data_IF_983534105183
#
_entry.id   IF_983534105183
#
_cell.length_a   1.000
_cell.length_b   1.000
_cell.length_c   1.000
_cell.angle_alpha   90.00
_cell.angle_beta   90.00
_cell.angle_gamma   90.00
#
_symmetry.space_group_name_H-M   'P 1'
#
loop_
_entity.id
_entity.type
_entity.pdbx_description
1 polymer ?
#
# COMPACT_ATOMS: atom_id res chain seq x y z
N UNK A 1 -26.76 -9.84 27.86
CA UNK A 1 -27.76 -9.36 27.03
C UNK A 1 -28.04 -7.72 26.98
N UNK A 2 -26.90 -7.25 27.06
CA UNK A 2 -26.90 -6.86 25.20
C UNK A 2 -27.23 -5.67 25.15
N UNK A 3 -26.86 -4.26 24.79
CA UNK A 3 -27.14 -3.31 23.92
C UNK A 3 -26.10 -2.30 24.58
N UNK A 4 -25.40 -1.68 23.74
CA UNK A 4 -24.78 -0.43 23.82
C UNK A 4 -24.45 -0.23 21.89
N UNK A 5 -24.93 1.22 22.30
CA UNK A 5 -25.05 2.52 21.47
C UNK A 5 -23.70 2.44 20.33
N UNK A 6 -24.41 2.21 19.12
CA UNK A 6 -23.67 2.63 17.92
C UNK A 6 -23.10 3.89 18.22
N UNK A 7 -22.29 3.42 18.08
CA UNK A 7 -20.79 3.96 17.60
C UNK A 7 -20.83 4.74 15.45
N UNK A 8 -21.80 5.26 15.35
CA UNK A 8 -21.56 6.00 14.09
C UNK A 8 -20.37 6.97 13.32
N UNK A 9 -19.32 5.51 12.78
CA UNK A 9 -18.31 6.35 11.86
C UNK A 9 -18.67 5.87 10.24
N UNK A 10 -19.20 7.42 10.39
CA UNK A 10 -19.33 7.68 9.02
C UNK A 10 -17.92 7.68 8.14
N UNK A 11 -16.92 6.59 7.87
CA UNK A 11 -15.97 6.42 7.28
C UNK A 11 -15.69 5.40 6.25
N UNK A 12 -15.80 6.66 5.05
CA UNK A 12 -16.01 5.83 3.68
C UNK A 12 -15.59 4.92 3.91
N UNK A 13 -16.19 3.36 3.11
CA UNK A 13 -16.28 2.02 2.95
C UNK A 13 -15.41 1.87 1.88
N UNK A 14 -14.40 1.89 1.66
CA UNK A 14 -13.29 1.56 0.61
C UNK A 14 -12.11 0.42 1.87
N UNK A 15 -12.94 -1.03 1.39
CA UNK A 15 -12.76 -2.21 2.02
C UNK A 15 -11.25 -2.22 1.88
N UNK A 16 -10.16 -1.28 2.24
CA UNK A 16 -8.90 -1.90 2.21
C UNK A 16 -8.27 -1.69 3.26
N UNK A 17 -7.85 -3.03 3.23
CA UNK A 17 -6.81 -4.25 4.33
C UNK A 17 -5.96 -4.18 3.99
N UNK A 18 -4.88 -3.86 5.38
CA UNK A 18 -3.92 -3.33 5.09
C UNK A 18 -2.95 -4.87 5.62
N UNK A 19 -2.22 -5.52 4.82
CA UNK A 19 -1.18 -6.66 5.21
C UNK A 19 0.10 -6.35 5.01
N UNK A 20 1.00 -7.33 5.30
CA UNK A 20 2.42 -6.61 4.84
C UNK A 20 3.20 -8.71 4.35
N UNK A 21 3.91 -8.64 3.33
CA UNK A 21 4.31 -8.98 2.74
C UNK A 21 5.77 -8.95 2.83
N UNK A 22 6.85 -10.14 3.11
CA UNK A 22 7.57 -10.54 3.19
C UNK A 22 8.22 -10.59 2.07
N UNK A 23 9.13 -9.91 1.26
CA UNK A 23 10.17 -9.58 -0.17
C UNK A 23 11.90 -9.94 0.07
N UNK A 24 12.63 -10.77 -0.19
CA UNK A 24 13.62 -10.99 -0.12
C UNK A 24 13.97 -10.79 1.54
N UNK A 25 13.23 -11.26 2.32
CA UNK A 25 13.41 -10.89 3.71
C UNK A 25 13.35 -9.69 3.98
N UNK A 26 12.86 -8.73 3.63
CA UNK A 26 12.38 -7.38 3.96
C UNK A 26 10.86 -7.33 4.14
N UNK A 27 10.01 -7.22 5.39
CA UNK A 27 8.97 -7.04 5.19
C UNK A 27 8.35 -5.41 4.94
N UNK A 28 7.22 -5.74 3.66
CA UNK A 28 7.11 -4.64 3.23
C UNK A 28 5.14 -4.80 3.36
N UNK A 29 4.93 -3.69 3.35
CA UNK A 29 3.53 -3.41 3.84
C UNK A 29 2.64 -3.53 2.34
N UNK A 30 1.46 -3.77 2.22
CA UNK A 30 0.64 -4.32 1.10
C UNK A 30 -0.86 -3.60 1.53
N UNK A 31 -1.84 -3.37 0.62
CA UNK A 31 -2.45 -3.14 0.65
C UNK A 31 -3.99 -3.71 -0.55
N UNK A 32 -4.85 -4.07 -0.05
CA UNK A 32 -6.24 -4.77 -1.19
C UNK A 32 -6.45 -3.87 -1.57
N UNK A 33 -6.56 -3.29 -2.81
CA UNK A 33 -7.31 -2.70 -3.90
C UNK A 33 -7.71 -3.31 -5.01
N UNK A 34 -8.90 -2.95 -5.68
CA UNK A 34 -9.85 -3.41 -6.45
C UNK A 34 -9.44 -5.00 -6.74
N UNK A 35 -9.82 -5.52 -5.81
CA UNK A 35 -9.52 -7.13 -5.07
C UNK A 35 -7.88 -7.89 -5.28
N UNK A 36 -6.97 -6.92 -6.04
CA UNK A 36 -5.81 -6.96 -5.54
C UNK A 36 -4.89 -6.76 -4.71
N UNK A 37 -4.11 -7.57 -4.49
CA UNK A 37 -2.86 -7.25 -3.54
C UNK A 37 -1.70 -6.17 -4.20
N UNK A 38 -1.70 -5.13 -3.36
CA UNK A 38 -0.40 -3.86 -4.11
C UNK A 38 0.43 -3.94 -3.11
N UNK A 39 1.83 -3.64 -2.98
CA UNK A 39 2.95 -3.42 -2.33
C UNK A 39 3.29 -2.07 -2.12
N UNK A 40 3.45 -1.44 -1.25
CA UNK A 40 3.79 0.14 -1.28
C UNK A 40 5.47 0.22 -1.69
N UNK A 41 5.30 0.77 -2.90
CA UNK A 41 6.33 1.24 -4.45
C UNK A 41 7.61 1.82 -3.19
N UNK A 42 7.11 3.39 -2.27
CA UNK A 42 7.93 3.42 -1.30
C UNK A 42 8.97 2.50 -0.15
N UNK A 43 8.16 2.00 0.23
CA UNK A 43 9.12 0.50 0.70
C UNK A 43 10.10 0.02 -0.16
N UNK A 44 9.62 -0.46 -1.19
CA UNK A 44 10.43 -1.28 -2.09
C UNK A 44 11.73 -0.40 -2.47
N UNK A 45 11.51 0.91 -2.93
CA UNK A 45 12.40 1.93 -3.38
C UNK A 45 13.44 1.75 -2.47
N UNK A 46 12.45 2.10 -0.67
CA UNK A 46 13.78 2.36 0.25
C UNK A 46 14.44 1.06 0.49
N UNK A 47 14.15 0.43 0.69
CA UNK A 47 14.70 -1.01 1.74
C UNK A 47 15.06 -2.13 -0.06
N UNK A 48 14.56 -2.57 -0.41
CA UNK A 48 15.22 -3.24 -1.81
C UNK A 48 16.00 -2.17 -2.96
N UNK A 49 15.47 -1.33 -3.58
CA UNK A 49 16.25 -0.59 -4.62
C UNK A 49 16.68 0.91 -4.28
N UNK A 50 17.41 0.68 -2.84
CA UNK A 50 18.36 1.73 -2.07
C UNK A 50 19.60 2.89 -3.19
N UNK A 51 20.03 1.39 -3.75
CA UNK A 51 21.25 1.84 -5.20
C UNK A 51 20.26 2.48 -6.19
N UNK A 52 19.63 2.56 -6.56
CA UNK A 52 18.95 3.44 -7.36
C UNK A 52 18.08 4.69 -7.20
N UNK A 53 18.26 5.46 -8.33
CA UNK A 53 17.06 6.73 -8.56
C UNK A 53 15.80 6.21 -8.73
N UNK A 54 14.92 6.98 -8.07
CA UNK A 54 13.82 7.43 -8.45
C UNK A 54 12.89 7.17 -10.32
N UNK A 55 13.98 8.21 -10.67
CA UNK A 55 14.02 8.01 -12.29
C UNK A 55 14.02 7.00 -12.86
N UNK A 56 15.59 5.80 -12.17
CA UNK A 56 15.49 4.15 -12.86
C UNK A 56 14.84 3.42 -12.38
N UNK A 57 14.15 3.81 -11.52
CA UNK A 57 13.33 3.07 -11.35
C UNK A 57 11.79 3.35 -11.85
N UNK A 58 11.84 3.90 -12.37
CA UNK A 58 10.32 4.38 -13.13
C UNK A 58 10.53 4.35 -14.60
N UNK A 59 11.70 4.48 -14.91
CA UNK A 59 12.21 3.68 -16.26
C UNK A 59 12.18 2.56 -16.59
N UNK A 60 12.72 1.74 -15.30
CA UNK A 60 12.54 0.11 -15.80
C UNK A 60 11.26 -0.16 -15.57
N UNK A 61 10.35 0.41 -14.41
CA UNK A 61 9.11 -0.32 -14.26
C UNK A 61 8.35 -0.16 -15.42
N UNK A 62 8.29 1.51 -16.58
CA UNK A 62 7.75 1.84 -17.71
C UNK A 62 8.36 0.58 -18.91
N UNK A 63 9.97 -0.04 -19.09
CA UNK A 63 10.13 -0.29 -19.75
C UNK A 63 9.45 -1.87 -19.68
N UNK A 64 9.18 -2.59 -18.46
CA UNK A 64 8.28 -3.68 -17.92
C UNK A 64 7.06 -3.97 -18.59
N UNK A 65 6.14 -2.64 -18.63
CA UNK A 65 4.62 -2.31 -18.41
C UNK A 65 3.84 -2.54 -17.25
N UNK A 66 4.84 -2.33 -15.96
CA UNK A 66 4.17 -2.15 -14.68
C UNK A 66 3.80 -1.14 -14.47
N UNK A 67 2.11 -1.18 -14.40
CA UNK A 67 1.48 0.24 -13.59
C UNK A 67 1.31 0.19 -12.26
N UNK A 68 1.68 1.14 -11.62
CA UNK A 68 1.16 1.65 -10.30
C UNK A 68 0.12 2.37 -10.30
N UNK A 69 -0.30 2.23 -9.31
CA UNK A 69 -2.08 2.88 -8.86
C UNK A 69 -1.57 4.03 -7.80
N UNK A 70 -2.08 5.22 -7.88
CA UNK A 70 -1.75 5.98 -6.98
C UNK A 70 -2.72 5.78 -5.85
N UNK A 71 -2.10 5.22 -4.70
CA UNK A 71 -3.37 5.65 -3.38
C UNK A 71 -3.64 6.73 -3.68
N UNK A 72 -5.02 6.66 -3.01
CA UNK A 72 -5.96 7.67 -2.11
C UNK A 72 -5.78 8.10 -1.34
N UNK A 73 -6.02 9.27 -0.64
CA UNK A 73 -6.06 10.04 0.59
C UNK A 73 -5.92 9.39 1.50
N UNK A 74 -6.79 7.95 1.71
CA UNK A 74 -6.68 7.74 3.05
C UNK A 74 -6.73 6.27 3.12
N UNK A 75 -5.95 5.66 2.12
CA UNK A 75 -4.93 4.39 2.12
C UNK A 75 -3.65 4.98 2.49
N UNK A 76 -3.48 6.16 1.81
CA UNK A 76 -2.20 7.23 2.28
C UNK A 76 -2.05 7.28 3.95
N UNK A 77 -3.30 7.63 4.55
CA UNK A 77 -3.67 8.20 6.07
C UNK A 77 -3.08 6.16 6.45
N UNK A 78 -3.89 5.36 6.18
CA UNK A 78 -3.64 3.96 6.87
C UNK A 78 -2.17 3.11 6.72
N UNK A 79 -1.71 4.14 5.17
CA UNK A 79 -0.20 3.38 5.44
C UNK A 79 0.91 4.23 6.05
N UNK A 80 0.65 5.80 6.51
CA UNK A 80 1.00 6.40 7.41
C UNK A 80 1.39 5.79 9.26
N UNK A 81 0.02 4.89 9.39
CA UNK A 81 0.09 4.73 10.72
C UNK A 81 -0.23 2.97 11.00
N UNK A 82 0.55 2.45 9.54
CA UNK A 82 1.06 0.69 10.00
C UNK A 82 2.55 1.44 9.91
#
# INVERSE_FOLDING_TARGET
>A
MEDNSILNDNRHHDNSYVSTCTIRDVPIVSLITDGKERLCLAQISNDLLKGFSYNEIHNRRVALGITCVQCTPVQLELLRRA
#
